data_IF_632923306656
#
_entry.id   IF_632923306656
#
_cell.length_a   1.000
_cell.length_b   1.000
_cell.length_c   1.000
_cell.angle_alpha   90.00
_cell.angle_beta   90.00
_cell.angle_gamma   90.00
#
_symmetry.space_group_name_H-M   'P 1'
#
loop_
_entity.id
_entity.type
_entity.pdbx_description
1 polymer ?
#
# COMPACT_ATOMS: atom_id res chain seq x y z
N UNK A 1 -34.33 27.87 42.42
CA UNK A 1 -32.90 27.79 41.98
C UNK A 1 -32.87 26.46 42.43
N UNK A 2 -32.51 25.94 41.22
CA UNK A 2 -32.05 24.19 40.79
C UNK A 2 -33.04 23.77 40.46
N UNK A 3 -33.62 22.46 40.17
CA UNK A 3 -32.17 21.32 39.50
C UNK A 3 -32.73 20.47 38.06
N UNK A 4 -32.13 20.10 37.47
CA UNK A 4 -31.75 18.69 36.32
C UNK A 4 -33.24 18.24 35.33
N UNK A 5 -33.29 18.82 34.25
CA UNK A 5 -33.72 18.11 33.14
C UNK A 5 -32.58 17.03 33.44
N UNK A 6 -33.07 15.31 33.20
CA UNK A 6 -32.90 14.14 32.96
C UNK A 6 -32.67 13.83 31.85
N UNK A 7 -31.12 14.09 31.12
CA UNK A 7 -30.97 13.65 29.66
C UNK A 7 -30.83 11.84 29.35
N UNK A 8 -31.78 11.09 28.95
CA UNK A 8 -31.63 9.71 29.04
C UNK A 8 -30.86 9.37 27.66
N UNK A 9 -29.42 9.00 27.72
CA UNK A 9 -29.11 8.91 26.48
C UNK A 9 -29.56 7.38 25.64
N UNK A 10 -30.14 7.54 24.38
CA UNK A 10 -30.33 5.84 23.98
C UNK A 10 -28.71 5.87 23.50
N UNK A 11 -28.75 5.18 23.66
CA UNK A 11 -27.18 4.32 23.09
C UNK A 11 -27.62 3.65 21.83
N UNK A 12 -27.34 4.20 20.68
CA UNK A 12 -27.72 3.56 19.33
C UNK A 12 -26.32 2.88 19.24
N UNK A 13 -26.90 1.13 19.32
CA UNK A 13 -25.78 0.20 18.98
C UNK A 13 -25.84 0.78 17.99
N UNK A 14 -24.45 0.56 17.47
CA UNK A 14 -23.89 0.44 15.78
C UNK A 14 -23.36 -1.13 15.69
N UNK A 15 -24.61 -2.13 14.55
CA UNK A 15 -24.27 -2.80 14.20
C UNK A 15 -22.81 -2.97 13.39
N UNK A 16 -21.83 -3.24 13.16
CA UNK A 16 -20.97 -3.39 12.74
C UNK A 16 -21.13 -4.72 11.84
N UNK A 17 -21.95 -4.31 10.24
CA UNK A 17 -21.80 -5.50 9.08
C UNK A 17 -20.76 -5.85 9.22
N UNK A 18 -20.34 -7.10 9.01
CA UNK A 18 -18.80 -7.64 8.37
C UNK A 18 -18.83 -7.91 7.09
N UNK A 19 -18.95 -6.90 6.64
CA UNK A 19 -18.13 -6.95 4.40
C UNK A 19 -16.99 -7.04 4.54
N UNK A 20 -16.78 -8.01 4.13
CA UNK A 20 -15.62 -8.51 3.76
C UNK A 20 -14.65 -7.34 2.91
N UNK A 21 -13.68 -7.31 3.97
CA UNK A 21 -12.89 -6.59 3.45
C UNK A 21 -12.02 -6.54 2.42
N UNK A 22 -11.68 -5.96 1.27
CA UNK A 22 -10.96 -6.45 0.50
C UNK A 22 -9.08 -6.58 1.08
N UNK A 23 -8.41 -8.04 0.72
CA UNK A 23 -8.07 -8.54 1.55
C UNK A 23 -6.62 -7.66 0.86
N UNK A 24 -6.19 -6.40 2.50
CA UNK A 24 -5.44 -5.20 2.54
C UNK A 24 -4.07 -6.33 1.64
N UNK A 25 -3.66 -5.59 0.44
CA UNK A 25 -2.71 -6.85 0.11
C UNK A 25 -1.10 -6.15 0.76
N UNK A 26 -0.79 -7.28 1.36
CA UNK A 26 0.71 -7.88 1.99
C UNK A 26 1.54 -6.00 1.42
N UNK A 27 1.24 -5.40 0.71
CA UNK A 27 2.45 -4.13 0.02
C UNK A 27 1.51 -3.18 0.80
N UNK A 28 0.48 -2.97 0.91
CA UNK A 28 -0.15 -1.67 1.34
C UNK A 28 0.25 -1.51 3.11
N UNK A 29 -0.10 -2.70 3.69
CA UNK A 29 0.75 -2.99 4.99
C UNK A 29 2.26 -2.62 5.32
N UNK A 30 3.36 -3.40 4.30
CA UNK A 30 4.87 -3.06 4.40
C UNK A 30 4.62 -1.57 3.91
N UNK A 31 4.13 -1.18 3.14
CA UNK A 31 4.42 0.57 2.62
C UNK A 31 4.08 1.70 3.82
N UNK A 32 2.60 0.84 4.56
CA UNK A 32 2.29 1.81 5.80
C UNK A 32 3.03 1.56 6.61
N UNK A 33 3.64 0.42 6.66
CA UNK A 33 4.45 0.36 8.18
C UNK A 33 5.80 1.37 7.96
N UNK A 34 6.20 1.47 6.86
CA UNK A 34 7.66 2.17 6.81
C UNK A 34 7.18 3.89 6.62
N UNK A 35 6.23 4.18 6.62
CA UNK A 35 5.20 5.61 6.53
C UNK A 35 4.33 6.60 7.72
N UNK A 36 4.69 7.29 8.41
CA UNK A 36 4.05 8.19 9.22
C UNK A 36 3.08 8.41 9.03
N UNK A 37 2.25 8.96 7.45
CA UNK A 37 1.21 9.80 7.00
C UNK A 37 0.51 8.83 6.14
N UNK A 38 0.98 7.45 5.67
CA UNK A 38 0.22 6.81 5.03
C UNK A 38 1.09 6.64 3.65
N UNK A 39 1.29 6.03 2.64
CA UNK A 39 1.94 5.69 0.97
C UNK A 39 1.75 6.36 0.05
N UNK A 40 2.21 7.35 -0.27
CA UNK A 40 1.90 8.37 -1.36
C UNK A 40 2.12 6.54 -2.99
N UNK A 41 1.38 6.95 -3.42
CA UNK A 41 1.19 6.51 -5.34
C UNK A 41 1.81 6.60 -6.04
N UNK A 42 2.65 6.39 -7.07
CA UNK A 42 3.03 6.00 -8.23
C UNK A 42 2.43 5.88 -9.23
N UNK A 43 1.20 6.04 -10.03
CA UNK A 43 0.55 5.21 -10.90
C UNK A 43 1.27 5.24 -12.34
N UNK A 44 1.48 4.39 -12.59
CA UNK A 44 2.11 4.11 -13.94
C UNK A 44 1.04 4.15 -15.32
N UNK A 45 1.60 4.80 -16.29
CA UNK A 45 0.56 4.48 -17.75
C UNK A 45 0.54 2.91 -17.77
N UNK A 46 -0.44 3.50 -18.51
CA UNK A 46 -1.15 2.00 -19.53
C UNK A 46 -0.10 0.79 -20.03
N UNK A 47 0.30 -0.25 -19.99
CA UNK A 47 0.99 -0.93 -20.82
C UNK A 47 2.39 -0.99 -19.84
N UNK A 48 2.43 -0.31 -19.49
CA UNK A 48 3.73 -0.12 -18.49
C UNK A 48 4.13 -1.24 -17.56
N UNK A 49 3.15 -1.40 -17.00
CA UNK A 49 3.34 -2.74 -15.43
C UNK A 49 4.48 -3.54 -15.94
N UNK A 50 4.17 -4.90 -17.34
CA UNK A 50 5.11 -5.59 -17.77
C UNK A 50 6.23 -5.27 -18.10
N UNK A 51 6.81 -4.17 -18.02
CA UNK A 51 8.09 -4.11 -17.34
C UNK A 51 8.97 -4.29 -16.34
N UNK A 52 7.98 -4.45 -15.21
CA UNK A 52 8.37 -4.22 -14.02
C UNK A 52 7.69 -6.09 -13.81
N UNK A 53 7.23 -6.65 -13.98
CA UNK A 53 7.11 -8.15 -13.90
C UNK A 53 8.26 -8.68 -14.29
N UNK A 54 8.57 -8.34 -15.47
CA UNK A 54 9.70 -8.85 -16.55
C UNK A 54 11.30 -8.44 -15.35
N UNK A 55 11.11 -8.07 -14.35
CA UNK A 55 12.24 -8.07 -13.60
C UNK A 55 12.87 -6.44 -13.59
N UNK A 56 12.58 -5.75 -14.28
CA UNK A 56 13.29 -4.20 -13.60
C UNK A 56 13.11 -3.16 -12.30
N UNK A 57 13.98 -3.51 -11.59
CA UNK A 57 13.93 -2.38 -10.26
C UNK A 57 13.39 -1.57 -10.51
N UNK A 58 13.71 -0.58 -11.87
CA UNK A 58 13.88 1.02 -11.94
C UNK A 58 12.30 1.61 -12.61
N UNK A 59 11.84 2.32 -11.71
CA UNK A 59 11.00 3.03 -12.66
C UNK A 59 11.47 4.10 -12.70
N UNK A 60 11.00 4.60 -14.53
CA UNK A 60 11.57 5.88 -14.98
C UNK A 60 10.59 6.75 -14.74
N UNK A 61 10.71 7.75 -14.78
CA UNK A 61 9.89 9.52 -14.76
C UNK A 61 9.11 9.32 -16.13
N UNK A 62 9.33 8.71 -17.10
CA UNK A 62 8.48 8.83 -18.25
C UNK A 62 7.54 7.77 -17.85
N UNK A 63 7.31 6.43 -17.09
CA UNK A 63 6.28 5.27 -16.94
C UNK A 63 5.57 6.36 -16.29
N UNK A 64 5.31 7.35 -15.60
CA UNK A 64 4.57 7.49 -14.30
C UNK A 64 3.57 8.26 -15.29
N UNK A 65 2.28 8.18 -14.83
CA UNK A 65 1.75 8.67 -15.12
C UNK A 65 1.21 10.05 -14.29
N UNK A 66 0.84 9.67 -13.15
CA UNK A 66 0.61 10.63 -12.18
C UNK A 66 0.97 10.16 -10.21
N UNK A 67 1.42 11.08 -9.84
CA UNK A 67 1.51 10.63 -8.25
C UNK A 67 0.46 10.96 -7.41
N UNK A 68 -0.56 10.38 -6.38
CA UNK A 68 -1.32 10.61 -5.71
C UNK A 68 -0.54 10.65 -4.29
N UNK A 69 -0.57 11.85 -3.50
CA UNK A 69 -0.27 11.86 -2.47
C UNK A 69 0.06 13.41 -1.87
N UNK A 70 -0.67 13.40 -1.04
CA UNK A 70 -0.50 15.17 -0.29
C UNK A 70 0.44 15.49 1.06
N UNK A 71 1.71 15.42 1.64
CA UNK A 71 1.94 16.02 0.59
C UNK A 71 2.94 15.46 -0.45
N UNK A 72 2.96 15.81 -1.70
CA UNK A 72 3.69 14.70 -3.00
C UNK A 72 5.39 14.71 -2.07
N UNK A 73 5.56 12.99 -2.86
CA UNK A 73 6.94 12.48 -1.85
C UNK A 73 8.11 13.10 -2.12
N UNK A 74 8.84 13.26 -1.08
CA UNK A 74 10.05 13.53 -1.05
C UNK A 74 10.96 12.51 -1.30
N UNK A 75 12.20 12.60 -1.72
CA UNK A 75 13.37 11.72 -1.80
C UNK A 75 13.57 10.46 -0.41
N UNK A 76 13.31 9.45 -0.51
CA UNK A 76 13.46 9.07 0.51
C UNK A 76 12.10 7.94 0.69
N UNK A 77 11.53 8.49 0.05
CA UNK A 77 10.00 8.22 1.11
C UNK A 77 9.58 6.42 0.30
N UNK A 78 9.05 6.41 0.80
CA UNK A 78 8.45 4.78 0.62
C UNK A 78 6.77 5.44 -0.11
N UNK A 79 6.85 4.27 -1.22
CA UNK A 79 5.82 4.49 -2.34
C UNK A 79 5.59 3.27 -2.87
N UNK A 80 3.74 3.17 -3.03
CA UNK A 80 3.42 2.15 -4.06
C UNK A 80 3.29 2.48 -5.05
N UNK A 81 3.83 1.18 -5.74
CA UNK A 81 3.73 1.92 -7.20
C UNK A 81 2.45 0.97 -7.69
N UNK A 82 1.55 1.35 -8.38
CA UNK A 82 0.61 0.99 -9.09
C UNK A 82 0.30 1.02 -10.75
N UNK A 83 -0.54 0.49 -10.98
CA UNK A 83 -1.43 0.14 -12.38
C UNK A 83 -2.50 1.53 -12.29
N UNK A 84 -2.80 2.09 -13.70
CA UNK A 84 -4.04 3.23 -13.93
C UNK A 84 -5.09 2.88 -13.87
N UNK A 85 -5.46 1.38 -12.93
CA UNK A 85 -6.36 1.52 -12.17
C UNK A 85 -6.43 1.68 -10.01
N UNK A 86 -5.15 1.90 -9.82
CA UNK A 86 -4.39 1.50 -8.79
C UNK A 86 -4.36 0.35 -7.93
N UNK A 87 -4.54 -0.29 -8.76
CA UNK A 87 -4.19 -1.65 -7.95
C UNK A 87 -2.61 -1.94 -7.44
N UNK A 88 -2.01 -1.85 -6.69
CA UNK A 88 -0.36 -2.37 -6.31
C UNK A 88 0.27 -3.42 -7.01
N UNK A 89 1.67 -2.72 -7.68
CA UNK A 89 2.55 -3.90 -8.67
C UNK A 89 3.48 -3.89 -7.61
N UNK A 90 3.89 -2.87 -6.79
CA UNK A 90 4.74 -3.21 -6.05
C UNK A 90 5.42 -2.53 -4.75
N UNK A 91 6.32 -2.02 -4.38
CA UNK A 91 6.61 -0.63 -3.27
C UNK A 91 8.12 -0.44 -3.73
N UNK A 92 8.59 1.08 -3.22
CA UNK A 92 9.62 1.00 -3.57
C UNK A 92 10.26 2.41 -2.86
N UNK A 93 11.18 3.26 -3.04
CA UNK A 93 11.74 4.42 -2.50
C UNK A 93 12.00 5.51 -3.40
N UNK A 94 11.31 6.36 -3.39
CA UNK A 94 10.80 7.62 -4.23
C UNK A 94 12.22 8.54 -3.95
N UNK A 95 12.58 8.65 -5.47
CA UNK A 95 13.88 9.74 -5.69
C UNK A 95 12.97 11.06 -6.99
N UNK A 96 13.02 12.40 -5.98
CA UNK A 96 12.41 13.31 -6.92
C UNK A 96 13.48 14.04 -7.89
N UNK A 97 14.79 13.94 -8.15
CA UNK A 97 15.31 14.34 -8.63
C UNK A 97 16.65 13.71 -9.77
N UNK A 98 16.09 12.36 -10.18
CA UNK A 98 16.42 11.38 -10.46
C UNK A 98 15.23 11.04 -11.76
N UNK A 99 15.89 10.68 -12.80
CA UNK A 99 14.80 10.10 -13.87
C UNK A 99 14.64 8.53 -13.80
N UNK A 100 15.44 7.60 -12.96
CA UNK A 100 14.54 6.55 -12.20
C UNK A 100 14.34 7.39 -11.26
N UNK A 101 12.71 7.29 -10.71
CA UNK A 101 12.05 7.99 -9.96
C UNK A 101 11.84 7.25 -8.83
N UNK A 102 11.56 5.77 -9.20
CA UNK A 102 11.25 5.31 -8.10
C UNK A 102 12.25 3.57 -7.74
N UNK A 103 12.84 3.46 -7.04
CA UNK A 103 13.74 2.22 -6.93
C UNK A 103 12.79 1.00 -5.98
N UNK A 104 12.31 -0.19 -7.11
CA UNK A 104 11.60 -1.18 -6.33
C UNK A 104 12.48 -2.12 -5.53
N UNK A 105 11.56 -2.13 -4.29
CA UNK A 105 12.12 -3.57 -3.18
C UNK A 105 11.62 -4.74 -3.28
N UNK A 106 9.95 -4.49 -3.62
CA UNK A 106 9.20 -5.97 -3.69
C UNK A 106 7.83 -5.92 -4.49
N UNK A 107 8.10 -6.45 -5.55
CA UNK A 107 6.82 -6.91 -6.61
C UNK A 107 5.69 -7.92 -5.34
N UNK A 108 4.24 -7.48 -5.60
CA UNK A 108 3.12 -8.23 -5.18
C UNK A 108 3.09 -9.75 -5.42
N UNK A 109 3.87 -9.96 -6.68
CA UNK A 109 3.97 -11.50 -6.62
C UNK A 109 5.19 -11.88 -6.36
N UNK A 110 6.43 -11.18 -5.75
CA UNK A 110 7.08 -11.61 -4.82
C UNK A 110 6.95 -12.11 -3.64
N UNK A 111 6.03 -10.68 -2.85
CA UNK A 111 5.09 -10.94 -1.70
C UNK A 111 4.23 -12.29 -1.53
N UNK A 112 3.80 -12.14 -2.46
CA UNK A 112 2.69 -13.48 -2.55
C UNK A 112 3.52 -14.66 -2.08
N UNK A 113 4.80 -15.09 -3.07
CA UNK A 113 5.43 -16.46 -2.95
C UNK A 113 5.83 -16.82 -1.99
N UNK A 114 6.32 -15.30 -0.92
CA UNK A 114 7.49 -15.43 0.27
C UNK A 114 6.18 -15.56 1.45
N UNK A 115 4.78 -15.24 1.24
CA UNK A 115 3.97 -15.53 2.16
C UNK A 115 3.31 -17.34 2.17
N UNK A 116 3.29 -17.84 0.96
CA UNK A 116 3.37 -19.07 0.60
C UNK A 116 4.40 -20.39 1.62
N UNK A 117 5.66 -19.75 1.52
CA UNK A 117 6.84 -20.45 1.78
C UNK A 117 7.07 -20.43 3.08
N UNK A 118 6.32 -19.10 3.97
CA UNK A 118 6.77 -19.11 5.31
C UNK A 118 5.42 -20.09 6.06
N UNK A 119 4.50 -20.50 5.43
CA UNK A 119 3.54 -21.46 6.16
C UNK A 119 3.88 -22.96 5.71
N UNK A 120 5.07 -23.43 5.86
CA UNK A 120 5.49 -24.80 5.64
C UNK A 120 6.74 -24.60 6.66
N UNK A 121 6.28 -24.49 7.82
CA UNK A 121 7.37 -24.92 8.99
C UNK A 121 6.93 -25.00 10.18
N UNK A 122 5.93 -25.71 10.25
CA UNK A 122 5.70 -26.28 11.62
C UNK A 122 4.58 -27.52 11.60
N UNK A 123 5.28 -28.37 11.19
CA UNK A 123 4.78 -30.34 12.03
C UNK A 123 5.95 -31.10 11.66
N UNK A 124 7.21 -30.90 12.83
CA UNK A 124 7.87 -32.38 13.15
C UNK A 124 8.58 -32.13 14.32
N UNK A 125 8.11 -32.77 15.72
CA UNK A 125 8.37 -32.97 16.59
C UNK A 125 7.54 -33.89 17.64
N UNK A 126 6.67 -35.18 17.32
CA UNK A 126 6.62 -35.92 18.30
C UNK A 126 7.03 -37.74 18.49
#
# INVERSE_FOLDING_TARGET
MRHRTKSFLASRTLTVSAAALPKATTLQEIASSHSKSGSAKVVLKKGKTQLFKDGSPMVYSGAVDRIIGRPPPITGDVVLVTDGTEKPIGWGLYNSVSMFCVRLMQLEDEATRDEDSRGVETTSCG
#
